data_IF_503897401501
#
_entry.id   IF_503897401501
#
_cell.length_a   1.000
_cell.length_b   1.000
_cell.length_c   1.000
_cell.angle_alpha   90.00
_cell.angle_beta   90.00
_cell.angle_gamma   90.00
#
_symmetry.space_group_name_H-M   'P 1'
#
loop_
_entity.id
_entity.type
_entity.pdbx_description
1 polymer ?
#
# COMPACT_ATOMS: atom_id res chain seq x y z
N UNK A 1 0.40 13.51 -16.94
CA UNK A 1 1.65 13.42 -17.41
C UNK A 1 2.71 11.98 -16.93
N UNK A 2 2.94 11.98 -18.86
CA UNK A 2 3.18 10.21 -18.85
C UNK A 2 4.86 10.44 -19.07
N UNK A 3 5.53 9.92 -17.93
CA UNK A 3 7.19 9.67 -18.04
C UNK A 3 7.04 7.98 -17.69
N UNK A 4 7.42 7.54 -19.30
CA UNK A 4 7.56 6.04 -19.14
C UNK A 4 7.82 5.37 -17.72
N UNK A 5 7.85 3.91 -17.64
CA UNK A 5 7.91 3.21 -16.55
C UNK A 5 9.59 2.92 -16.16
N UNK A 6 10.28 3.49 -17.21
CA UNK A 6 11.57 2.96 -16.62
C UNK A 6 12.16 1.55 -16.67
N UNK A 7 12.81 1.04 -15.35
CA UNK A 7 13.02 -0.54 -14.80
C UNK A 7 12.64 -0.09 -13.49
N UNK A 8 11.14 0.32 -13.73
CA UNK A 8 10.12 -0.26 -12.64
C UNK A 8 9.67 -1.24 -12.49
N UNK A 9 9.25 -2.02 -13.69
CA UNK A 9 8.94 -3.13 -13.94
C UNK A 9 9.36 -4.30 -13.49
N UNK A 10 10.99 -4.16 -14.18
CA UNK A 10 12.22 -5.00 -14.33
C UNK A 10 12.74 -5.07 -12.24
N UNK A 11 12.54 -3.85 -11.77
CA UNK A 11 12.87 -3.95 -10.33
C UNK A 11 11.92 -4.80 -9.90
N UNK A 12 10.51 -4.60 -9.56
CA UNK A 12 9.51 -5.58 -9.07
C UNK A 12 9.56 -6.66 -9.46
N UNK A 13 9.38 -7.02 -10.56
CA UNK A 13 9.56 -8.52 -11.30
C UNK A 13 11.17 -9.47 -10.49
N UNK A 14 12.02 -8.85 -10.18
CA UNK A 14 13.49 -9.43 -10.25
C UNK A 14 14.09 -9.93 -9.14
N UNK A 15 13.16 -8.98 -7.43
CA UNK A 15 13.46 -9.09 -6.32
C UNK A 15 12.63 -9.42 -5.33
N UNK A 16 13.31 -10.50 -4.23
CA UNK A 16 12.76 -10.86 -3.50
C UNK A 16 11.74 -10.52 -2.73
N UNK A 17 12.18 -9.26 -2.34
CA UNK A 17 10.91 -8.96 -1.27
C UNK A 17 10.69 -7.05 -2.04
N UNK A 18 9.54 -6.27 -1.94
CA UNK A 18 8.70 -4.92 -2.71
C UNK A 18 8.62 -4.82 -1.39
N UNK A 19 9.24 -3.44 -0.69
CA UNK A 19 8.38 -3.00 0.04
C UNK A 19 8.37 -1.16 -0.24
N UNK A 20 7.32 -0.40 -0.30
CA UNK A 20 6.60 0.73 -1.05
C UNK A 20 6.66 1.11 0.39
N UNK A 21 7.45 2.81 0.41
CA UNK A 21 6.76 3.83 0.98
C UNK A 21 6.50 5.07 0.50
N UNK A 22 5.19 5.27 1.38
CA UNK A 22 4.66 6.19 0.19
C UNK A 22 3.30 7.32 1.94
N UNK A 23 3.39 8.11 1.35
CA UNK A 23 1.74 8.59 2.03
C UNK A 23 0.46 8.06 1.84
N UNK A 24 -0.06 7.45 3.17
CA UNK A 24 -1.40 6.79 3.53
C UNK A 24 -2.37 7.40 2.55
N UNK A 25 -2.82 8.61 1.97
CA UNK A 25 -3.59 8.86 1.41
C UNK A 25 -3.08 10.06 0.37
N UNK A 26 -3.66 9.97 -0.76
CA UNK A 26 -3.49 11.27 -1.59
C UNK A 26 -3.85 12.52 -1.20
N UNK A 27 -3.42 13.93 -2.35
CA UNK A 27 -3.94 15.41 -1.46
C UNK A 27 -5.46 15.28 -1.77
N UNK A 28 -5.93 16.16 -0.83
CA UNK A 28 -7.45 16.02 -0.43
C UNK A 28 -8.18 14.59 0.37
N UNK A 29 -7.15 13.63 0.66
CA UNK A 29 -7.55 12.80 1.74
C UNK A 29 -8.37 11.50 0.97
N UNK A 30 -8.11 11.31 -0.36
CA UNK A 30 -8.71 10.47 -1.31
C UNK A 30 -7.85 9.01 -0.87
N UNK A 31 -8.50 7.51 -0.80
CA UNK A 31 -7.41 6.29 -0.36
C UNK A 31 -6.70 6.05 -1.78
N UNK A 32 -5.24 5.97 -1.13
CA UNK A 32 -4.54 5.52 -2.27
C UNK A 32 -4.39 3.93 -2.06
N UNK A 33 -4.53 3.14 -0.99
CA UNK A 33 -4.92 1.64 -0.95
C UNK A 33 -6.42 1.43 -1.06
N UNK A 34 -6.47 0.91 -2.16
CA UNK A 34 -7.79 0.46 -2.73
C UNK A 34 -8.11 -1.37 -3.09
N UNK A 35 -9.15 -1.69 -2.65
CA UNK A 35 -9.24 -3.09 -3.36
C UNK A 35 -9.36 -3.48 -4.65
N UNK A 36 -9.04 -2.56 -5.55
CA UNK A 36 -8.83 -2.83 -7.11
C UNK A 36 -7.97 -1.31 -7.75
N UNK A 37 -6.85 -1.26 -7.64
CA UNK A 37 -5.88 -0.12 -8.57
C UNK A 37 -6.80 0.83 -9.77
N UNK A 38 -7.04 1.79 -9.35
CA UNK A 38 -7.93 2.69 -10.57
C UNK A 38 -6.81 3.05 -12.07
N UNK A 39 -5.33 3.07 -11.27
CA UNK A 39 -4.67 3.36 -12.15
C UNK A 39 -4.02 2.40 -12.43
N UNK A 40 -3.02 2.60 -14.41
CA UNK A 40 -2.44 2.17 -14.80
C UNK A 40 -1.08 0.96 -13.82
N UNK A 41 -1.41 -0.81 -13.46
CA UNK A 41 -0.64 -1.31 -12.84
C UNK A 41 0.87 -1.38 -13.11
N UNK A 42 1.91 -1.04 -12.45
CA UNK A 42 3.24 -1.72 -12.71
C UNK A 42 4.17 -3.27 -12.29
N UNK A 43 3.15 -3.79 -12.04
CA UNK A 43 2.67 -4.99 -11.65
C UNK A 43 1.53 -5.48 -10.49
N UNK A 44 1.27 -6.74 -11.10
CA UNK A 44 0.54 -7.53 -10.61
C UNK A 44 0.89 -8.43 -9.16
N UNK A 45 0.32 -8.33 -7.53
CA UNK A 45 0.70 -8.92 -6.92
C UNK A 45 2.32 -9.12 -6.43
N UNK A 46 3.01 -7.81 -6.96
CA UNK A 46 4.29 -7.52 -6.48
C UNK A 46 4.95 -7.13 -5.17
N UNK A 47 4.17 -6.64 -4.21
CA UNK A 47 4.13 -5.80 -2.97
C UNK A 47 3.71 -7.07 -1.89
N UNK A 48 5.09 -6.80 -1.20
CA UNK A 48 4.86 -7.46 0.32
C UNK A 48 4.34 -6.57 1.07
N UNK A 49 5.14 -5.54 1.23
CA UNK A 49 4.84 -4.36 2.73
C UNK A 49 4.58 -3.00 2.25
N UNK A 50 3.80 -2.41 2.85
CA UNK A 50 3.74 -1.23 2.76
C UNK A 50 3.88 -0.24 3.83
N UNK A 51 4.48 0.55 4.18
CA UNK A 51 5.43 1.40 4.86
C UNK A 51 4.43 2.60 4.89
N UNK A 52 3.35 3.47 5.38
CA UNK A 52 2.57 4.72 5.84
C UNK A 52 3.30 5.82 6.56
N UNK A 53 2.72 6.94 6.65
CA UNK A 53 2.69 7.95 7.84
C UNK A 53 1.63 7.18 9.12
N UNK A 54 0.45 6.67 8.55
CA UNK A 54 -0.37 5.93 9.49
C UNK A 54 0.28 4.46 10.27
N UNK A 55 0.93 3.95 9.31
CA UNK A 55 1.37 2.71 9.67
C UNK A 55 2.11 1.45 9.07
N UNK A 56 2.19 0.19 9.14
CA UNK A 56 2.71 -1.04 8.40
C UNK A 56 1.77 -1.49 7.97
N UNK A 57 1.54 -2.02 6.64
CA UNK A 57 0.87 -3.24 6.35
C UNK A 57 1.64 -4.23 5.67
N UNK A 58 1.08 -5.43 6.11
CA UNK A 58 1.85 -6.57 4.95
C UNK A 58 0.73 -7.16 3.94
N UNK A 59 1.35 -7.44 2.93
CA UNK A 59 0.23 -7.83 1.40
C UNK A 59 0.08 -9.67 1.85
N UNK A 60 -0.88 -10.08 2.81
CA UNK A 60 -1.08 -11.70 2.74
C UNK A 60 -1.78 -12.06 1.66
N UNK A 61 -2.23 -13.57 1.72
CA UNK A 61 -3.20 -14.27 1.30
C UNK A 61 -4.70 -13.97 1.32
N UNK A 62 -4.31 -13.27 2.68
CA UNK A 62 -6.14 -13.32 3.01
C UNK A 62 -6.26 -11.73 2.88
N UNK A 63 -4.95 -10.93 2.18
CA UNK A 63 -5.86 -9.33 2.31
C UNK A 63 -4.71 -8.28 2.94
N UNK A 64 -5.01 -7.19 3.27
CA UNK A 64 -3.93 -6.12 4.06
C UNK A 64 -4.06 -6.50 5.09
N UNK A 65 -3.02 -7.02 5.94
CA UNK A 65 -2.53 -6.88 7.38
C UNK A 65 -2.23 -6.24 8.29
N UNK A 66 -2.37 -5.49 8.62
CA UNK A 66 -1.82 -4.36 10.16
C UNK A 66 -0.68 -5.27 10.85
N UNK A 67 0.34 -4.73 10.77
CA UNK A 67 1.45 -4.63 11.62
C UNK A 67 2.10 -4.24 12.64
N UNK A 68 1.85 -2.70 12.30
CA UNK A 68 2.50 -1.65 13.25
C UNK A 68 1.34 -0.69 13.30
N UNK A 69 1.07 0.42 14.29
CA UNK A 69 0.29 1.73 13.61
C UNK A 69 1.75 2.48 14.22
N UNK A 70 1.38 3.96 13.65
CA UNK A 70 2.36 4.98 14.23
C UNK A 70 1.52 5.33 15.16
N UNK A 71 2.88 5.94 15.83
CA UNK A 71 2.58 6.50 17.46
C UNK A 71 1.33 7.77 17.20
N UNK A 72 0.43 7.43 18.34
CA UNK A 72 -0.91 8.03 18.16
C UNK A 72 -1.86 7.90 17.10
N UNK A 73 -1.69 6.67 16.35
CA UNK A 73 -2.63 6.23 15.31
C UNK A 73 -3.71 5.28 15.59
N UNK A 74 -4.99 5.34 15.36
CA UNK A 74 -6.09 4.01 16.14
C UNK A 74 -6.34 3.17 14.76
N UNK A 75 -6.63 1.74 15.27
CA UNK A 75 -7.60 0.94 13.92
C UNK A 75 -7.96 1.44 13.20
N UNK A 76 -9.03 2.00 14.28
CA UNK A 76 -10.34 2.88 13.26
C UNK A 76 -9.42 3.85 11.87
N UNK A 77 -8.86 4.97 12.95
CA UNK A 77 -8.25 5.69 11.77
C UNK A 77 -7.93 5.21 10.68
N UNK A 78 -6.82 4.35 10.97
CA UNK A 78 -6.23 3.68 9.72
C UNK A 78 -7.57 2.59 8.41
N UNK A 79 -8.04 2.14 8.94
CA UNK A 79 -9.01 1.42 8.53
C UNK A 79 -10.08 2.42 7.50
N UNK A 80 -10.40 3.72 8.10
CA UNK A 80 -11.18 5.06 7.24
C UNK A 80 -10.42 5.29 6.58
N UNK A 81 -9.27 5.95 6.70
CA UNK A 81 -7.96 6.18 5.61
C UNK A 81 -7.55 4.97 4.66
N UNK A 82 -7.90 3.72 4.84
CA UNK A 82 -7.72 2.59 3.38
C UNK A 82 -9.15 2.30 2.96
N UNK A 83 -9.01 2.48 1.08
CA UNK A 83 -10.04 2.19 0.53
C UNK A 83 -10.43 0.47 0.50
N UNK A 84 -10.11 -0.06 0.87
CA UNK A 84 -10.50 -1.59 1.65
C UNK A 84 -10.46 -2.02 2.68
N UNK A 85 -10.85 -3.43 2.97
CA UNK A 85 -10.84 -3.88 3.97
C UNK A 85 -9.14 -4.16 4.73
N UNK A 86 -9.12 -3.59 6.19
CA UNK A 86 -7.48 -4.07 6.99
C UNK A 86 -7.87 -4.62 8.11
N UNK A 87 -7.00 -6.20 8.24
CA UNK A 87 -7.04 -7.15 8.96
C UNK A 87 -6.51 -6.92 10.00
N UNK A 88 -7.03 -6.80 11.29
CA UNK A 88 -6.20 -6.65 12.71
C UNK A 88 -5.26 -7.45 12.42
N UNK A 89 -3.95 -6.88 13.39
CA UNK A 89 -3.32 -7.86 13.90
C UNK A 89 -3.53 -9.13 14.80
#
# INVERSE_FOLDING_TARGET
>A
MVKGMGGAMDLVAGVKRVVVLMEHTAKGGTHKLLEQCDLPLTGVGVVDRIITDLGVLDITEQGLQLVELASGVTFEQIQEATGCKVIAA
#
